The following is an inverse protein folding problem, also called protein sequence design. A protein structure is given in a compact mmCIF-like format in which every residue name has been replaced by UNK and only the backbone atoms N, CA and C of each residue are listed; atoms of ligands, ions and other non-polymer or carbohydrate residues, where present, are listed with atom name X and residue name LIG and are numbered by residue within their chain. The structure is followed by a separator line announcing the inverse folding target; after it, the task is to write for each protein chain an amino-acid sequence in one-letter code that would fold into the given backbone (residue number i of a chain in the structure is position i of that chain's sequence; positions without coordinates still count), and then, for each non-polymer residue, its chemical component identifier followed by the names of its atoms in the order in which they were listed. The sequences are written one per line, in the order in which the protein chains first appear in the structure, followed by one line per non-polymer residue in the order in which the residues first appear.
data_IF_673660720470
#
_entry.id   IF_673660720470
#
_cell.length_a   1.000
_cell.length_b   1.000
_cell.length_c   1.000
_cell.angle_alpha   90.00
_cell.angle_beta   90.00
_cell.angle_gamma   90.00
#
_symmetry.space_group_name_H-M   'P 1'
#
loop_
_entity.id
_entity.type
_entity.pdbx_description
1 polymer ?
#
# COMPACT_ATOMS: atom_id res chain seq x y z
N UNK A 1 -6.74 20.02 -17.06
CA UNK A 1 -7.49 20.77 -16.02
C UNK A 1 -6.75 21.79 -15.65
N UNK A 2 -7.26 23.37 -14.87
CA UNK A 2 -6.74 24.10 -14.94
C UNK A 2 -7.02 24.95 -13.29
N UNK A 3 -6.48 25.51 -12.48
CA UNK A 3 -7.26 26.01 -11.01
C UNK A 3 -6.51 27.18 -10.54
N UNK A 4 -7.17 27.76 -10.32
CA UNK A 4 -6.99 29.55 -9.49
C UNK A 4 -6.72 29.22 -7.95
N UNK A 5 -5.62 29.44 -7.17
CA UNK A 5 -5.57 29.26 -5.64
C UNK A 5 -4.81 30.89 -4.81
N UNK A 6 -5.48 30.96 -4.23
CA UNK A 6 -4.33 31.78 -3.07
C UNK A 6 -4.67 31.52 -1.81
N UNK A 7 -3.48 32.26 -1.04
CA UNK A 7 -3.75 32.02 -0.03
C UNK A 7 -4.64 32.63 1.16
N UNK A 8 -5.73 32.68 2.12
CA UNK A 8 -6.32 33.46 3.14
C UNK A 8 -4.98 33.72 3.81
N UNK A 9 -5.32 35.01 3.87
CA UNK A 9 -4.73 35.95 5.43
C UNK A 9 -5.51 36.65 6.60
N UNK A 10 -5.47 36.62 7.67
CA UNK A 10 -5.98 37.22 8.35
C UNK A 10 -5.88 39.17 8.21
N UNK A 11 -7.17 40.02 8.68
CA UNK A 11 -6.47 41.05 8.84
C UNK A 11 -5.19 41.70 9.24
N UNK A 12 -4.51 41.25 9.85
CA UNK A 12 -3.29 41.51 10.62
C UNK A 12 -2.20 40.58 10.09
N UNK A 13 -2.48 40.39 8.66
CA UNK A 13 -0.95 39.87 8.21
C UNK A 13 -0.62 38.53 8.35
N UNK A 14 -1.60 37.73 9.23
CA UNK A 14 -0.97 36.40 9.62
C UNK A 14 -1.40 35.70 8.84
N UNK A 15 -1.05 34.38 8.89
CA UNK A 15 -1.78 33.22 7.79
C UNK A 15 -2.69 32.75 8.50
N UNK A 16 -3.80 32.47 8.18
CA UNK A 16 -5.36 32.04 8.70
C UNK A 16 -5.15 30.31 9.15
N UNK A 17 -4.98 30.10 10.27
CA UNK A 17 -5.75 28.57 10.88
C UNK A 17 -6.43 27.94 10.83
N UNK A 18 -7.00 26.52 10.88
CA UNK A 18 -8.04 26.02 10.32
C UNK A 18 -9.41 26.96 10.88
N UNK A 19 -9.80 27.27 12.75
CA UNK A 19 -10.37 27.57 13.08
C UNK A 19 -11.05 29.22 12.31
N UNK A 20 -9.94 30.29 11.59
CA UNK A 20 -10.06 30.70 11.20
C UNK A 20 -11.09 30.73 9.67
N UNK A 21 -10.17 29.43 8.87
CA UNK A 21 -10.49 29.49 7.78
C UNK A 21 -12.12 28.43 8.17
N UNK A 22 -12.59 28.05 8.93
CA UNK A 22 -13.96 27.86 8.93
C UNK A 22 -14.87 28.85 9.48
N UNK A 23 -14.22 29.98 10.22
CA UNK A 23 -15.28 31.45 10.32
C UNK A 23 -15.84 31.49 8.84
N UNK A 24 -14.33 31.78 8.00
CA UNK A 24 -14.29 32.66 6.65
C UNK A 24 -15.42 31.98 5.61
N UNK A 25 -14.87 30.63 5.64
CA UNK A 25 -16.12 29.77 4.94
C UNK A 25 -17.80 29.84 5.23
N UNK A 26 -18.04 30.24 6.71
CA UNK A 26 -19.31 30.42 6.25
C UNK A 26 -19.93 31.53 6.82
N UNK A 27 -18.76 32.69 6.86
CA UNK A 27 -19.09 34.04 6.24
C UNK A 27 -19.72 34.41 4.64
N UNK A 28 -19.04 33.69 3.62
CA UNK A 28 -18.79 33.61 2.38
C UNK A 28 -20.12 32.46 1.64
N UNK A 29 -19.71 31.51 2.52
CA UNK A 29 -20.99 30.43 1.92
C UNK A 29 -19.91 29.78 1.18
N UNK A 30 -18.42 29.37 1.48
CA UNK A 30 -17.43 28.45 0.84
C UNK A 30 -17.68 27.10 1.58
N UNK A 31 -17.13 25.77 0.78
CA UNK A 31 -16.94 24.75 1.31
C UNK A 31 -15.62 24.40 2.16
N UNK A 32 -15.40 23.84 3.19
CA UNK A 32 -13.91 23.77 3.11
C UNK A 32 -14.00 21.85 3.72
N UNK A 33 -12.51 21.70 3.54
CA UNK A 33 -12.01 20.33 2.70
C UNK A 33 -10.35 20.48 3.64
N UNK A 34 -10.24 18.86 3.70
CA UNK A 34 -8.78 19.02 3.80
C UNK A 34 -8.10 18.31 2.75
N UNK A 35 -6.83 18.65 2.77
CA UNK A 35 -6.07 17.56 1.96
C UNK A 35 -6.28 16.00 1.83
N UNK A 36 -5.62 15.78 3.45
CA UNK A 36 -6.31 14.58 3.82
C UNK A 36 -7.39 13.86 3.41
N UNK A 37 -8.87 14.70 3.82
CA UNK A 37 -10.00 13.89 3.15
C UNK A 37 -9.96 14.00 1.56
N UNK A 38 -9.29 15.15 0.94
CA UNK A 38 -9.66 14.72 -0.97
C UNK A 38 -8.56 13.61 -1.15
N UNK A 39 -7.51 13.18 -0.77
CA UNK A 39 -6.17 11.78 -1.12
C UNK A 39 -7.45 10.83 -0.48
N UNK A 40 -8.31 10.61 0.90
CA UNK A 40 -9.04 9.92 1.00
C UNK A 40 -9.98 9.55 0.10
N UNK A 41 -10.98 10.13 -0.54
CA UNK A 41 -11.93 10.31 -0.76
C UNK A 41 -11.99 9.92 -2.55
N UNK A 42 -10.14 10.50 -3.01
CA UNK A 42 -9.71 10.02 -4.52
C UNK A 42 -9.40 8.62 -4.20
N UNK A 43 -8.79 8.15 -3.03
CA UNK A 43 -8.49 6.99 -2.69
C UNK A 43 -9.48 5.81 -3.28
N UNK A 44 -10.52 6.49 -2.38
CA UNK A 44 -11.68 5.50 -2.48
C UNK A 44 -12.85 5.67 -3.70
N UNK A 45 -12.59 6.81 -4.64
CA UNK A 45 -13.54 6.99 -5.94
C UNK A 45 -13.26 6.72 -7.07
N UNK A 46 -11.09 6.90 -7.01
CA UNK A 46 -10.63 7.21 -8.18
C UNK A 46 -10.07 5.37 -8.63
N UNK A 47 -10.45 4.80 -9.62
CA UNK A 47 -9.62 3.22 -10.09
C UNK A 47 -8.60 3.50 -10.75
N UNK A 48 -7.99 3.72 -9.76
CA UNK A 48 -6.53 4.16 -10.59
C UNK A 48 -5.30 2.82 -11.06
N UNK A 49 -6.05 1.62 -10.38
CA UNK A 49 -5.12 0.08 -10.85
C UNK A 49 -5.81 -0.44 -12.80
N UNK A 50 -4.67 -1.11 -13.11
CA UNK A 50 -5.38 -2.09 -13.93
C UNK A 50 -4.57 -3.15 -13.71
N UNK A 51 -5.06 -4.46 -14.35
CA UNK A 51 -4.48 -5.62 -14.45
C UNK A 51 -4.00 -5.67 -15.64
N UNK A 52 -2.64 -6.10 -15.95
CA UNK A 52 -2.31 -5.72 -17.29
C UNK A 52 -1.66 -7.36 -17.41
N UNK A 53 -1.48 -8.38 -17.10
CA UNK A 53 -1.34 -10.05 -17.25
C UNK A 53 -1.71 -10.80 -16.15
N UNK A 54 -1.40 -12.02 -16.18
CA UNK A 54 -1.55 -13.16 -15.48
C UNK A 54 -1.44 -14.31 -15.80
N UNK A 55 -0.36 -14.58 -15.11
CA UNK A 55 0.52 -16.08 -14.88
C UNK A 55 0.21 -16.97 -13.90
N UNK A 56 -0.13 -18.33 -14.37
CA UNK A 56 -0.49 -19.52 -13.36
C UNK A 56 1.14 -20.20 -13.63
N UNK A 57 1.65 -20.46 -12.22
CA UNK A 57 2.54 -21.36 -12.23
C UNK A 57 2.60 -21.98 -10.89
N UNK A 58 3.44 -23.36 -10.83
CA UNK A 58 3.81 -24.12 -9.70
C UNK A 58 4.82 -23.49 -8.81
N UNK A 59 4.63 -23.18 -7.97
CA UNK A 59 6.31 -22.75 -7.15
C UNK A 59 6.04 -23.95 -6.23
N UNK A 60 7.87 -23.82 -5.66
CA UNK A 60 8.18 -25.25 -4.75
C UNK A 60 7.54 -24.61 -3.21
N UNK A 61 7.30 -23.60 -3.39
CA UNK A 61 6.62 -23.08 -1.99
C UNK A 61 5.32 -22.76 -2.20
N UNK A 62 4.55 -23.62 -1.62
CA UNK A 62 3.23 -23.56 -1.46
C UNK A 62 2.31 -24.07 -3.16
N UNK A 63 2.93 -24.66 -3.60
CA UNK A 63 2.13 -25.04 -4.42
C UNK A 63 2.07 -24.58 -6.18
N UNK A 64 0.41 -24.20 -6.41
CA UNK A 64 -0.21 -23.41 -7.57
C UNK A 64 -0.47 -22.27 -7.07
N UNK A 65 0.16 -21.62 -7.80
CA UNK A 65 -0.57 -19.78 -7.58
C UNK A 65 -0.98 -19.13 -8.75
N UNK A 66 -1.51 -18.18 -8.84
CA UNK A 66 -1.78 -16.98 -10.10
C UNK A 66 -1.09 -15.79 -9.93
N UNK A 67 -0.18 -15.24 -10.30
CA UNK A 67 0.44 -14.20 -10.38
C UNK A 67 -0.45 -13.11 -11.13
N UNK A 68 -0.92 -12.00 -10.91
CA UNK A 68 -1.10 -10.51 -11.40
C UNK A 68 -0.63 -9.29 -11.30
N UNK A 69 -0.26 -9.06 -12.64
CA UNK A 69 0.55 -7.58 -12.93
C UNK A 69 -0.94 -6.45 -12.46
N UNK A 70 -0.67 -5.44 -11.58
CA UNK A 70 -1.23 -4.33 -11.92
C UNK A 70 -0.46 -3.20 -11.98
N UNK A 71 -1.18 -2.48 -13.09
CA UNK A 71 -0.59 -0.93 -13.29
C UNK A 71 -1.43 -0.09 -12.75
N UNK A 72 -0.15 1.12 -11.98
CA UNK A 72 -0.87 2.46 -11.72
C UNK A 72 -1.10 3.39 -12.72
N UNK A 73 -1.93 3.51 -12.99
CA UNK A 73 -1.89 5.21 -14.25
C UNK A 73 -1.99 5.97 -13.75
N UNK A 74 -2.04 6.25 -12.39
CA UNK A 74 -1.24 7.73 -12.11
C UNK A 74 -0.11 8.03 -11.28
N UNK A 75 0.65 6.79 -10.90
CA UNK A 75 2.29 6.69 -10.57
C UNK A 75 3.05 6.43 -11.96
N UNK A 76 2.39 5.57 -12.93
CA UNK A 76 3.02 4.92 -13.79
C UNK A 76 3.55 3.90 -13.24
N UNK A 77 3.74 3.37 -12.16
CA UNK A 77 4.30 2.00 -11.42
C UNK A 77 3.43 0.51 -11.94
N UNK A 78 3.94 -0.53 -11.54
CA UNK A 78 3.77 -1.70 -11.87
C UNK A 78 4.18 -2.47 -10.68
N UNK A 79 2.83 -2.98 -9.91
CA UNK A 79 3.52 -3.76 -8.67
C UNK A 79 2.77 -5.25 -9.02
N UNK A 80 2.79 -6.05 -8.73
CA UNK A 80 2.53 -7.89 -8.55
C UNK A 80 2.28 -8.47 -7.37
N UNK A 81 1.12 -9.04 -7.07
CA UNK A 81 0.15 -9.84 -6.08
C UNK A 81 0.00 -11.89 -6.65
N UNK A 82 0.36 -12.51 -5.86
CA UNK A 82 0.30 -13.41 -5.83
C UNK A 82 -0.56 -13.80 -5.38
N UNK A 83 -1.85 -14.44 -5.75
CA UNK A 83 -2.51 -15.13 -5.50
C UNK A 83 -2.73 -16.84 -5.32
N UNK A 84 -3.21 -17.11 -4.48
CA UNK A 84 -4.04 -18.54 -3.80
C UNK A 84 -5.14 -18.74 -3.67
N UNK A 85 -5.72 -20.06 -4.14
CA UNK A 85 -7.11 -20.24 -4.18
C UNK A 85 -8.08 -19.44 -4.73
N UNK A 86 -9.21 -19.42 -4.40
CA UNK A 86 -10.15 -18.55 -4.67
C UNK A 86 -10.45 -17.79 -3.19
N UNK A 87 -10.62 -16.60 -3.78
CA UNK A 87 -10.78 -15.21 -2.34
C UNK A 87 -12.56 -15.28 -1.94
N UNK A 88 -13.00 -15.61 -0.38
CA UNK A 88 -13.79 -15.65 -0.80
C UNK A 88 -14.14 -14.27 0.21
N UNK A 89 -14.96 -13.22 -0.41
CA UNK A 89 -15.36 -12.06 0.59
C UNK A 89 -16.24 -12.02 1.76
N UNK A 90 -16.52 -13.00 2.19
CA UNK A 90 -17.11 -13.39 3.31
C UNK A 90 -16.13 -13.91 4.66
N UNK A 91 -15.30 -14.32 4.17
CA UNK A 91 -13.98 -14.26 5.08
C UNK A 91 -12.61 -13.57 5.57
N UNK A 92 -11.98 -13.47 6.54
CA UNK A 92 -10.59 -12.89 6.49
C UNK A 92 -9.65 -13.21 5.62
N UNK A 93 -9.28 -12.83 4.18
CA UNK A 93 -8.34 -13.49 4.00
C UNK A 93 -7.06 -12.99 4.10
N UNK A 94 -6.01 -14.22 4.36
CA UNK A 94 -4.84 -14.22 4.81
C UNK A 94 -3.73 -13.33 3.94
N UNK A 95 -3.28 -12.39 4.16
CA UNK A 95 -2.61 -11.64 2.98
C UNK A 95 -1.25 -11.01 3.59
N UNK A 96 -0.17 -10.93 2.76
CA UNK A 96 1.21 -10.30 2.84
C UNK A 96 1.26 -9.44 2.50
N UNK A 97 1.39 -8.23 2.79
CA UNK A 97 2.31 -6.85 1.91
C UNK A 97 3.47 -7.23 2.33
N UNK A 98 4.27 -7.31 1.26
CA UNK A 98 6.10 -7.72 1.38
C UNK A 98 6.63 -6.30 0.49
N UNK A 99 7.65 -5.96 1.01
CA UNK A 99 8.28 -5.05 0.24
C UNK A 99 9.77 -5.49 -0.20
N UNK A 100 9.56 -5.86 -1.65
CA UNK A 100 10.98 -6.47 -2.68
C UNK A 100 12.20 -6.19 -1.93
N UNK A 101 13.04 -6.86 -1.82
CA UNK A 101 14.41 -6.35 -1.69
C UNK A 101 15.71 -7.65 -2.49
N UNK A 102 16.20 -7.44 -3.18
CA UNK A 102 16.91 -8.32 -4.56
C UNK A 102 17.90 -8.86 -3.19
N UNK A 103 18.34 -9.02 -2.38
CA UNK A 103 19.36 -9.88 -1.36
C UNK A 103 18.60 -10.21 -0.36
N UNK A 104 18.01 -10.31 0.40
CA UNK A 104 17.33 -11.54 1.01
C UNK A 104 16.07 -12.48 0.00
N UNK A 105 15.47 -11.69 -1.18
CA UNK A 105 14.55 -12.64 -1.76
C UNK A 105 15.03 -12.68 -2.77
N UNK A 106 16.01 -13.00 -3.79
CA UNK A 106 16.63 -12.79 -5.08
C UNK A 106 18.03 -14.32 -4.32
N UNK A 107 18.77 -13.72 -3.71
CA UNK A 107 20.31 -14.12 -3.26
C UNK A 107 19.99 -14.89 -1.92
N UNK A 108 19.11 -15.01 -1.32
CA UNK A 108 18.62 -15.72 -0.11
C UNK A 108 19.97 -15.30 0.95
N UNK A 109 20.06 -13.48 0.97
CA UNK A 109 20.78 -13.14 2.13
C UNK A 109 20.19 -13.60 3.55
N UNK A 110 21.12 -14.35 4.86
CA UNK A 110 21.15 -14.66 5.94
C UNK A 110 20.88 -12.91 6.64
N UNK A 111 20.22 -13.15 7.58
CA UNK A 111 19.80 -12.15 8.31
C UNK A 111 18.24 -11.98 9.04
N UNK A 112 17.70 -10.44 9.80
CA UNK A 112 16.16 -10.93 10.29
C UNK A 112 15.45 -11.27 8.87
N UNK A 113 15.06 -10.95 7.96
CA UNK A 113 14.26 -10.40 6.74
C UNK A 113 14.42 -11.92 5.89
N UNK A 114 15.63 -12.42 6.36
CA UNK A 114 15.74 -14.10 6.22
C UNK A 114 14.64 -14.81 5.45
N UNK A 115 14.20 -15.42 4.06
CA UNK A 115 13.15 -16.26 3.99
C UNK A 115 11.67 -15.93 4.00
N UNK A 116 11.68 -14.40 4.53
CA UNK A 116 10.17 -14.16 4.61
C UNK A 116 9.51 -14.38 3.30
N UNK A 117 9.61 -13.98 1.96
CA UNK A 117 8.91 -14.40 0.89
C UNK A 117 8.59 -16.06 1.03
N UNK A 118 9.60 -16.63 1.44
CA UNK A 118 9.03 -18.10 1.49
C UNK A 118 8.45 -18.99 2.26
N UNK A 119 8.59 -18.36 3.23
CA UNK A 119 7.71 -18.78 4.51
C UNK A 119 6.54 -18.05 4.27
N UNK A 120 6.08 -16.92 4.07
CA UNK A 120 4.64 -16.16 3.55
C UNK A 120 4.41 -17.00 2.51
N UNK A 121 4.84 -17.52 1.76
CA UNK A 121 3.87 -18.45 0.54
C UNK A 121 3.93 -19.99 1.00
N UNK A 122 4.75 -20.23 1.37
CA UNK A 122 4.51 -21.80 2.55
C UNK A 122 3.24 -21.83 3.05
N UNK A 123 3.15 -20.60 4.19
CA UNK A 123 2.01 -20.69 5.26
C UNK A 123 0.56 -20.16 4.09
N UNK A 124 0.80 -19.29 3.35
CA UNK A 124 -0.21 -18.92 2.33
C UNK A 124 -0.90 -20.16 2.00
N UNK A 125 0.06 -21.04 1.37
CA UNK A 125 -0.19 -22.40 0.55
C UNK A 125 -0.94 -23.64 0.94
N UNK A 126 -0.50 -23.89 3.05
CA UNK A 126 -0.82 -24.70 3.35
C UNK A 126 -2.47 -24.04 4.05
N UNK A 127 -2.63 -23.02 3.63
CA UNK A 127 -4.09 -22.29 4.24
C UNK A 127 -4.86 -22.33 3.04
N UNK A 128 -4.15 -22.60 1.77
CA UNK A 128 -4.93 -22.80 0.97
C UNK A 128 -5.75 -21.93 -0.21
N UNK A 129 -5.54 -20.74 0.73
CA UNK A 129 -5.75 -19.70 0.14
C UNK A 129 -5.44 -18.14 0.81
N UNK A 130 -5.24 -17.17 -0.54
CA UNK A 130 -4.52 -16.15 0.27
C UNK A 130 -3.55 -14.89 -0.61
N UNK A 131 -3.40 -13.52 -0.62
CA UNK A 131 -2.82 -13.02 -0.90
C UNK A 131 -1.66 -12.65 -0.82
N UNK A 132 -0.21 -12.31 -1.36
CA UNK A 132 1.00 -11.90 -1.36
C UNK A 132 1.05 -10.59 -2.43
N UNK A 133 1.06 -9.55 -1.98
CA UNK A 133 1.54 -8.69 -2.51
C UNK A 133 2.63 -7.89 -2.41
N UNK A 134 3.59 -7.66 -3.36
CA UNK A 134 5.07 -8.01 -3.71
C UNK A 134 5.16 -5.97 -4.21
N UNK A 135 5.28 -4.95 -3.42
CA UNK A 135 5.57 -3.89 -3.14
C UNK A 135 7.20 -4.14 -3.56
N UNK A 136 7.15 -3.62 -4.64
CA UNK A 136 8.57 -2.74 -5.58
C UNK A 136 8.67 -1.14 -5.20
N UNK A 137 9.89 -0.58 -4.92
CA UNK A 137 9.85 1.16 -5.26
C UNK A 137 11.17 0.62 -6.96
N UNK A 138 10.82 1.13 -7.87
CA UNK A 138 11.31 1.52 -8.96
C UNK A 138 12.20 2.52 -8.64
N UNK A 139 13.24 2.69 -8.34
CA UNK A 139 13.94 3.53 -8.09
C UNK A 139 15.55 3.40 -9.68
N UNK A 140 16.02 4.64 -9.77
CA UNK A 140 17.28 4.31 -10.96
C UNK A 140 18.45 3.98 -10.59
N UNK A 141 18.58 4.02 -9.07
CA UNK A 141 19.79 3.53 -8.34
C UNK A 141 19.44 2.63 -7.70
N UNK A 142 18.36 1.82 -7.40
CA UNK A 142 17.51 0.63 -6.63
C UNK A 142 18.93 -0.54 -6.49
N UNK A 143 19.70 -0.84 -7.46
CA UNK A 143 20.95 -1.52 -6.97
C UNK A 143 21.72 -0.90 -6.11
N UNK A 144 22.25 -0.18 -6.24
CA UNK A 144 22.84 1.13 -5.79
C UNK A 144 22.97 0.92 -4.09
N UNK A 145 21.27 1.20 -3.77
CA UNK A 145 20.77 1.67 -2.31
C UNK A 145 20.44 -0.08 -1.99
N UNK A 146 20.74 -1.08 -2.71
CA UNK A 146 20.39 -1.88 -1.78
C UNK A 146 21.74 -2.77 -1.50
N UNK A 147 22.57 -2.36 -2.62
CA UNK A 147 24.13 -2.69 -2.33
C UNK A 147 24.71 -1.76 -0.21
N UNK A 148 23.82 -0.36 -0.78
CA UNK A 148 24.46 0.18 0.75
C UNK A 148 24.29 -0.12 1.77
N UNK A 149 23.01 -1.14 1.97
CA UNK A 149 22.40 -1.27 2.96
C UNK A 149 21.51 0.26 3.21
N UNK A 150 21.05 0.94 2.23
CA UNK A 150 19.86 1.86 2.50
C UNK A 150 18.64 1.10 1.62
N UNK A 151 18.21 0.37 0.82
CA UNK A 151 17.43 -0.05 0.01
C UNK A 151 16.16 -0.30 0.72
N UNK A 152 16.26 0.31 2.37
CA UNK A 152 15.09 -0.59 3.28
C UNK A 152 14.65 1.51 3.64
N UNK A 153 14.75 2.36 2.78
CA UNK A 153 14.05 4.02 3.54
C UNK A 153 14.88 4.97 2.60
N UNK A 154 14.23 5.64 1.89
CA UNK A 154 14.50 6.61 1.30
C UNK A 154 13.35 7.53 2.03
N UNK A 155 14.13 8.85 2.72
CA UNK A 155 13.39 9.79 3.01
C UNK A 155 12.25 10.12 2.10
N UNK A 156 10.82 10.15 2.61
CA UNK A 156 10.02 11.07 2.04
C UNK A 156 10.17 12.74 2.11
N UNK A 157 9.50 12.77 0.80
CA UNK A 157 10.03 14.49 0.59
C UNK A 157 8.92 15.46 1.28
N UNK A 158 7.41 14.60 1.31
CA UNK A 158 6.34 14.88 2.22
C UNK A 158 7.14 14.39 4.06
N UNK A 159 6.95 15.48 4.47
CA UNK A 159 7.54 15.30 6.45
C UNK A 159 6.20 15.06 7.22
N UNK A 160 4.73 14.87 6.28
CA UNK A 160 4.03 14.41 7.45
C UNK A 160 2.97 12.45 6.43
N UNK A 161 3.90 12.09 5.70
CA UNK A 161 3.60 10.63 5.07
C UNK A 161 4.87 10.14 5.30
N UNK A 162 5.01 8.57 5.80
CA UNK A 162 6.07 8.10 6.33
C UNK A 162 6.10 6.76 4.92
N UNK A 163 6.87 6.67 4.42
CA UNK A 163 7.23 5.96 3.12
C UNK A 163 6.79 4.80 3.54
N UNK A 164 6.19 4.55 4.29
CA UNK A 164 5.54 2.43 4.80
C UNK A 164 4.15 3.04 4.30
N UNK A 165 3.47 3.81 4.63
CA UNK A 165 1.85 4.55 4.77
C UNK A 165 2.00 4.84 2.57
N UNK A 166 2.64 5.04 2.20
CA UNK A 166 2.42 5.76 0.34
C UNK A 166 2.45 4.15 -0.31
N UNK A 167 3.85 2.99 0.21
CA UNK A 167 3.53 1.63 -0.52
C UNK A 167 2.36 0.93 -0.29
N UNK A 168 2.16 1.17 1.39
CA UNK A 168 0.94 0.32 1.46
C UNK A 168 -0.67 0.88 0.72
N UNK A 169 -0.61 1.97 0.48
CA UNK A 169 -1.61 2.70 -0.33
C UNK A 169 -2.25 1.81 -1.72
N UNK A 170 -0.91 1.93 -2.48
CA UNK A 170 -0.44 0.99 -3.43
C UNK A 170 -1.34 -0.39 -3.45
N UNK A 171 -0.93 -0.86 -2.54
CA UNK A 171 -0.93 -2.21 -2.04
C UNK A 171 -2.61 -2.64 -1.86
N UNK A 172 -3.47 -1.63 -1.01
CA UNK A 172 -4.93 -1.67 -0.52
C UNK A 172 -5.29 -1.18 -2.14
N UNK A 173 -5.38 -0.49 -2.82
CA UNK A 173 -6.00 -0.61 -3.76
C UNK A 173 -6.00 -2.00 -5.01
N UNK A 174 -4.51 -2.65 -4.82
CA UNK A 174 -4.38 -4.26 -5.30
C UNK A 174 -5.75 -5.24 -4.56
N UNK A 175 -5.66 -4.92 -3.32
CA UNK A 175 -6.10 -5.84 -2.45
C UNK A 175 -7.71 -5.28 -2.53
N UNK A 176 -8.04 -4.30 -2.61
CA UNK A 176 -9.98 -3.58 -3.07
C UNK A 176 -10.17 -4.55 -4.27
N UNK A 177 -9.43 -3.87 -5.53
CA UNK A 177 -9.35 -5.10 -6.78
C UNK A 177 -9.20 -6.23 -6.55
N UNK A 178 -8.98 -6.84 -5.77
CA UNK A 178 -8.93 -8.78 -5.69
C UNK A 178 -10.32 -9.29 -4.75
N UNK A 179 -11.12 -8.12 -4.47
CA UNK A 179 -12.48 -8.32 -3.73
C UNK A 179 -12.15 -8.34 -2.31
N UNK A 180 -10.71 -7.99 -1.54
CA UNK A 180 -10.85 -8.24 -0.62
C UNK A 180 -11.10 -7.12 0.61
N UNK A 181 -11.91 -7.74 1.56
CA UNK A 181 -12.49 -6.66 2.64
C UNK A 181 -12.31 -6.56 3.72
N UNK A 182 -12.33 -7.43 4.80
CA UNK A 182 -11.49 -8.28 5.81
C UNK A 182 -10.32 -8.97 5.36
N UNK A 183 -8.95 -8.94 6.34
CA UNK A 183 -7.81 -9.52 5.94
C UNK A 183 -7.21 -9.82 7.61
N UNK A 184 -6.57 -11.04 7.47
CA UNK A 184 -5.43 -11.47 8.60
C UNK A 184 -3.54 -11.18 7.97
N UNK A 185 -3.46 -9.69 8.61
CA UNK A 185 -2.17 -9.36 8.07
C UNK A 185 -1.13 -10.31 8.69
N UNK A 186 -0.10 -11.41 7.51
CA UNK A 186 0.88 -12.18 8.21
C UNK A 186 2.26 -11.02 8.27
N UNK A 187 2.25 -10.15 9.39
CA UNK A 187 3.93 -9.82 10.16
C UNK A 187 4.20 -10.19 11.09
N UNK A 188 5.53 -9.64 11.28
CA UNK A 188 6.11 -9.43 12.72
C UNK A 188 6.05 -8.02 13.02
N UNK A 189 5.43 -7.27 12.45
CA UNK A 189 5.81 -5.90 12.99
C UNK A 189 4.60 -5.44 12.71
N UNK A 190 3.89 -4.77 14.26
CA UNK A 190 2.86 -4.09 14.17
C UNK A 190 2.75 -2.65 13.91
N UNK A 191 2.09 -2.49 12.58
CA UNK A 191 1.35 -1.04 12.51
C UNK A 191 0.46 -0.47 12.19
N UNK A 192 0.29 0.54 13.00
CA UNK A 192 -1.05 1.51 12.67
C UNK A 192 -1.48 1.47 11.61
N UNK A 193 -1.62 0.87 10.56
CA UNK A 193 -2.42 1.14 9.22
C UNK A 193 -3.61 1.90 8.99
N UNK A 194 -3.46 2.98 9.86
CA UNK A 194 -4.72 4.01 9.24
C UNK A 194 -5.19 4.38 7.58
N UNK A 195 -3.89 4.11 7.04
CA UNK A 195 -4.09 4.43 5.61
C UNK A 195 -5.70 3.03 5.00
N UNK A 196 -5.99 1.89 5.20
CA UNK A 196 -6.68 0.91 5.21
C UNK A 196 -8.10 1.27 4.69
N UNK A 197 -8.39 2.03 5.95
CA UNK A 197 -9.99 2.20 6.08
C UNK A 197 -10.46 3.04 4.90
N UNK A 198 -9.83 3.75 4.07
CA UNK A 198 -10.14 4.34 2.59
C UNK A 198 -10.22 3.49 1.56
N UNK A 199 -9.76 2.92 1.62
CA UNK A 199 -10.17 1.25 0.40
C UNK A 199 -10.96 0.69 1.02
N UNK A 200 -11.74 0.36 1.93
CA UNK A 200 -12.82 -0.43 2.14
C UNK A 200 -12.20 -1.95 2.85
N UNK A 201 -11.00 -1.42 2.98
CA UNK A 201 -10.44 -2.80 3.93
C UNK A 201 -9.92 -2.58 5.59
N UNK A 202 -9.78 -3.73 6.16
CA UNK A 202 -10.01 -3.58 7.69
C UNK A 202 -8.63 -4.81 8.16
N UNK A 203 -8.20 -4.36 8.90
CA UNK A 203 -7.60 -5.47 9.31
C UNK A 203 -8.39 -6.74 10.54
N UNK A 204 -8.24 -7.58 10.53
CA UNK A 204 -9.17 -8.64 11.20
C UNK A 204 -7.92 -9.01 12.70
N UNK A 205 -6.97 -9.00 12.35
CA UNK A 205 -6.20 -9.80 13.24
C UNK A 205 -4.72 -9.62 12.51
N UNK A 206 -3.40 -10.02 13.18
CA UNK A 206 -1.79 -10.42 12.57
C UNK A 206 -1.70 -11.78 13.05
N UNK A 207 -0.50 -12.27 12.10
CA UNK A 207 0.05 -13.31 12.33
C UNK A 207 1.36 -13.36 12.16
N UNK A 208 2.40 -14.07 12.58
CA UNK A 208 3.81 -14.03 12.84
C UNK A 208 4.07 -14.91 11.72
N UNK A 209 5.31 -14.64 11.17
CA UNK A 209 5.98 -15.24 9.78
C UNK A 209 7.08 -15.93 10.99
N UNK A 210 6.86 -17.30 11.17
CA UNK A 210 7.63 -17.86 12.05
C UNK A 210 8.66 -18.75 11.24
#
# INVERSE_FOLDING_TARGET
PAGVICEIMNDDGSMSRMDDLVRFARQHDLKIGTIRDLISYRREHDHMIERRGQKTFTSRWGGAWTAIAFYNRATGEETMALVKGAIDPSKPTLVRMHMLSIFPDVFGETGERDALVRRAMEIIGEEGSGVLVLLNRPSADYVTRAMQGSGGGAKSDDPDETPIQRDYGGGAQILAELGIREMMLLTNTHHALAALEGYGLSIVGERPID
#
